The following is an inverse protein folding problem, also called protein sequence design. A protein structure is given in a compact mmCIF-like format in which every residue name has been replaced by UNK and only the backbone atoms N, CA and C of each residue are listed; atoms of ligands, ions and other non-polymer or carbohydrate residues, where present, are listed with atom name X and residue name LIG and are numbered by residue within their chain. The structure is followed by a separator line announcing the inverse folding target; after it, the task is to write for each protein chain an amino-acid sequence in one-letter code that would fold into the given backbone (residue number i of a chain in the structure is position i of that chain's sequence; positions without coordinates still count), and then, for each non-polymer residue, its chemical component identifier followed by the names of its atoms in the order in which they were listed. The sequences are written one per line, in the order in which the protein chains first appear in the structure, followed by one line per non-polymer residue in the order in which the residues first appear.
data_IF_774331139574
#
_entry.id   IF_774331139574
#
_cell.length_a   1.000
_cell.length_b   1.000
_cell.length_c   1.000
_cell.angle_alpha   90.00
_cell.angle_beta   90.00
_cell.angle_gamma   90.00
#
_symmetry.space_group_name_H-M   'P 1'
#
loop_
_entity.id
_entity.type
_entity.pdbx_description
1 polymer ?
#
# COMPACT_ATOMS: atom_id res chain seq x y z
N UNK A 1 -4.63 27.20 -37.02
CA UNK A 1 -4.94 25.98 -36.36
C UNK A 1 -3.59 25.40 -36.76
N UNK A 2 -2.79 25.60 -35.69
CA UNK A 2 -1.55 24.33 -35.58
C UNK A 2 -2.32 23.13 -34.82
N UNK A 3 -2.14 21.93 -35.42
CA UNK A 3 -2.64 20.53 -34.36
C UNK A 3 -1.36 20.29 -34.05
N UNK A 4 -1.42 20.29 -32.35
CA UNK A 4 0.20 20.02 -31.63
C UNK A 4 -0.29 17.97 -31.95
N UNK A 5 0.81 17.60 -32.71
CA UNK A 5 1.03 16.21 -32.67
C UNK A 5 1.82 15.80 -31.24
N UNK A 6 0.72 14.84 -30.90
CA UNK A 6 1.29 13.81 -29.27
C UNK A 6 2.28 13.61 -29.69
N UNK A 7 4.02 13.69 -29.37
CA UNK A 7 4.62 13.13 -29.73
C UNK A 7 4.68 11.83 -28.66
N UNK A 8 4.41 10.65 -29.45
CA UNK A 8 5.13 8.87 -29.33
C UNK A 8 6.09 8.73 -28.52
N UNK A 9 6.43 9.17 -27.46
CA UNK A 9 7.67 8.61 -27.03
C UNK A 9 7.51 7.71 -26.36
N UNK A 10 7.77 6.20 -27.35
CA UNK A 10 7.78 4.97 -27.28
C UNK A 10 9.82 4.71 -27.25
N UNK A 11 10.58 4.96 -26.28
CA UNK A 11 11.63 5.12 -26.06
C UNK A 11 11.87 3.55 -25.27
N UNK A 12 12.53 2.72 -26.02
CA UNK A 12 13.11 1.54 -25.34
C UNK A 12 12.34 0.13 -24.77
N UNK A 13 11.39 -0.03 -25.26
CA UNK A 13 10.77 -1.58 -24.88
C UNK A 13 11.67 -2.57 -25.11
N UNK A 14 11.75 -3.73 -24.58
CA UNK A 14 12.79 -4.78 -24.78
C UNK A 14 11.11 -5.71 -25.96
N UNK A 15 11.84 -6.36 -26.66
CA UNK A 15 10.94 -7.53 -27.47
C UNK A 15 9.73 -7.99 -26.88
N UNK A 16 8.54 -8.26 -26.75
CA UNK A 16 7.64 -8.58 -25.61
C UNK A 16 5.94 -7.75 -25.42
N UNK A 17 7.06 -6.66 -24.77
CA UNK A 17 5.65 -6.03 -23.93
C UNK A 17 4.90 -5.10 -25.38
N UNK A 18 3.61 -5.14 -26.04
CA UNK A 18 2.83 -4.88 -26.76
C UNK A 18 2.02 -3.21 -25.78
N UNK A 19 1.99 -1.70 -25.68
CA UNK A 19 1.37 -0.99 -25.04
C UNK A 19 -0.04 -1.61 -25.08
N UNK A 20 -0.41 -1.94 -26.40
CA UNK A 20 -2.10 -2.18 -26.47
C UNK A 20 -2.38 -2.97 -25.62
N UNK A 21 -1.64 -4.03 -24.70
CA UNK A 21 -2.08 -5.29 -24.10
C UNK A 21 -2.45 -4.93 -22.81
N UNK A 22 -1.93 -3.31 -22.51
CA UNK A 22 -2.23 -3.45 -21.30
C UNK A 22 -3.60 -2.66 -20.82
N UNK A 23 -4.65 -3.55 -20.19
CA UNK A 23 -5.50 -3.11 -20.03
C UNK A 23 -6.60 -1.99 -18.87
N UNK A 24 -5.29 -1.52 -17.93
CA UNK A 24 -5.58 -0.86 -17.16
C UNK A 24 -5.80 0.53 -17.56
N UNK A 25 -6.68 1.51 -17.05
CA UNK A 25 -6.96 2.82 -17.41
C UNK A 25 -5.75 3.66 -17.61
N UNK A 26 -5.07 3.74 -16.12
CA UNK A 26 -3.39 4.56 -16.15
C UNK A 26 -2.34 3.17 -15.95
N UNK A 27 -1.11 3.35 -16.55
CA UNK A 27 -0.14 2.28 -15.88
C UNK A 27 1.20 3.16 -15.54
N UNK A 28 2.31 2.94 -14.68
CA UNK A 28 3.59 3.39 -15.28
C UNK A 28 4.29 2.09 -14.44
N UNK A 29 5.94 2.32 -15.53
CA UNK A 29 6.98 2.03 -14.76
C UNK A 29 7.88 2.83 -15.04
N UNK A 30 8.42 2.95 -13.49
CA UNK A 30 9.63 3.89 -13.11
C UNK A 30 10.74 2.69 -12.53
N UNK A 31 11.97 3.01 -13.57
CA UNK A 31 13.28 2.80 -12.38
C UNK A 31 13.33 3.32 -11.02
N UNK A 32 13.60 2.53 -10.23
CA UNK A 32 13.66 2.76 -8.67
C UNK A 32 14.89 2.89 -8.05
N UNK A 33 15.78 3.54 -8.90
CA UNK A 33 17.17 3.87 -8.09
C UNK A 33 17.31 5.81 -9.14
N UNK A 34 16.93 5.45 -10.65
CA UNK A 34 16.76 6.68 -11.18
C UNK A 34 15.81 7.75 -11.12
N UNK A 35 14.57 6.92 -10.93
CA UNK A 35 13.40 7.74 -11.23
C UNK A 35 12.99 7.55 -12.66
N UNK A 36 13.58 7.64 -13.66
CA UNK A 36 13.35 7.29 -15.14
C UNK A 36 12.02 6.66 -14.89
N UNK A 37 11.21 7.35 -16.19
CA UNK A 37 9.83 6.72 -16.46
C UNK A 37 10.10 6.28 -17.49
N UNK A 38 9.95 4.59 -17.77
CA UNK A 38 10.16 3.62 -18.93
C UNK A 38 8.62 3.43 -19.86
N UNK A 39 7.82 3.78 -18.86
CA UNK A 39 6.46 3.55 -19.22
C UNK A 39 5.81 4.11 -18.92
N UNK A 40 4.61 4.77 -19.98
CA UNK A 40 3.44 5.57 -19.10
C UNK A 40 2.37 5.35 -20.03
N UNK A 41 0.70 5.07 -18.86
CA UNK A 41 -0.23 5.67 -19.67
C UNK A 41 -1.21 6.13 -18.50
N UNK A 42 -1.64 7.69 -19.03
CA UNK A 42 -2.41 7.95 -18.37
C UNK A 42 -1.97 8.43 -16.79
N UNK A 43 -0.49 8.31 -16.87
CA UNK A 43 -0.62 8.54 -15.43
C UNK A 43 -0.64 9.73 -14.39
N UNK A 44 -0.81 10.74 -14.69
CA UNK A 44 -1.90 11.83 -13.66
C UNK A 44 -3.08 11.53 -13.80
N UNK A 45 -3.72 10.96 -14.89
CA UNK A 45 -5.33 10.63 -14.14
C UNK A 45 -5.96 10.28 -12.87
N UNK A 46 -6.66 10.85 -12.18
CA UNK A 46 -6.66 10.59 -10.42
C UNK A 46 -7.90 9.46 -10.15
N UNK A 47 -7.48 8.60 -9.47
CA UNK A 47 -8.36 7.25 -9.38
C UNK A 47 -8.54 7.00 -7.88
N UNK A 48 -9.53 5.95 -7.04
CA UNK A 48 -9.53 5.76 -5.80
C UNK A 48 -8.47 4.87 -6.15
N UNK A 49 -7.56 4.87 -4.96
CA UNK A 49 -6.20 3.62 -4.70
C UNK A 49 -6.44 2.73 -4.39
N UNK A 50 -7.96 2.22 -3.91
CA UNK A 50 -8.21 1.10 -3.10
C UNK A 50 -7.02 0.40 -2.10
N UNK A 51 -6.72 -0.88 -2.11
CA UNK A 51 -5.62 -1.32 -1.82
C UNK A 51 -4.58 -1.32 -1.43
N UNK A 52 -3.63 -0.23 -2.75
CA UNK A 52 -2.80 -0.19 -2.72
C UNK A 52 -2.23 1.28 -1.64
N UNK A 53 -3.52 2.31 -1.32
CA UNK A 53 -3.28 2.83 0.18
C UNK A 53 -1.98 2.21 0.90
N UNK A 54 -1.91 0.77 1.20
CA UNK A 54 -1.45 0.42 2.59
C UNK A 54 0.35 0.34 2.02
N UNK A 55 0.73 0.73 0.89
CA UNK A 55 1.99 0.61 0.67
C UNK A 55 2.53 2.29 1.43
N UNK A 56 1.81 3.06 1.35
CA UNK A 56 1.97 4.48 2.46
C UNK A 56 2.01 4.05 3.77
N UNK A 57 0.95 3.26 4.26
CA UNK A 57 0.75 3.08 5.58
C UNK A 57 1.65 2.34 6.31
N UNK A 58 2.39 1.12 5.53
CA UNK A 58 3.69 -0.10 5.88
C UNK A 58 4.76 1.11 5.87
N UNK A 59 5.20 2.09 4.68
CA UNK A 59 5.93 2.98 4.47
C UNK A 59 6.11 3.68 6.11
N UNK A 60 4.57 4.36 6.09
CA UNK A 60 5.18 5.07 8.04
C UNK A 60 5.04 4.51 8.57
N UNK A 61 4.42 3.54 9.13
CA UNK A 61 4.72 2.04 9.90
C UNK A 61 6.48 1.76 10.01
N UNK A 62 6.99 1.64 9.16
CA UNK A 62 8.22 1.15 9.04
C UNK A 62 9.19 2.63 9.67
N UNK A 63 9.36 3.81 9.06
CA UNK A 63 9.69 5.08 9.49
C UNK A 63 9.48 5.37 10.90
N UNK A 64 8.14 5.24 11.68
CA UNK A 64 8.12 5.46 12.81
C UNK A 64 7.69 4.70 14.32
N UNK A 65 7.97 3.45 14.11
CA UNK A 65 7.83 2.15 14.77
C UNK A 65 8.93 1.22 14.98
N UNK A 66 8.93 0.43 15.40
CA UNK A 66 9.39 -0.79 15.77
C UNK A 66 8.90 -2.15 15.33
N UNK A 67 9.54 -3.25 14.70
CA UNK A 67 9.18 -3.98 14.14
C UNK A 67 8.26 -5.05 15.35
N UNK A 68 9.13 -4.58 16.72
CA UNK A 68 8.78 -5.40 17.42
C UNK A 68 7.86 -4.63 19.17
N UNK A 69 7.12 -3.56 18.41
CA UNK A 69 6.39 -3.00 18.84
C UNK A 69 5.06 -3.85 19.42
N UNK A 70 3.98 -3.45 19.88
CA UNK A 70 3.22 -4.15 20.72
C UNK A 70 2.30 -3.33 20.59
N UNK A 71 1.46 -3.80 19.21
CA UNK A 71 0.03 -3.18 18.64
C UNK A 71 -1.09 -3.55 19.61
N UNK A 72 -1.90 -2.78 20.29
CA UNK A 72 -2.91 -3.22 21.03
C UNK A 72 -4.24 -2.35 20.36
N UNK A 73 -5.15 -3.11 19.79
CA UNK A 73 -6.36 -3.15 18.70
C UNK A 73 -7.22 -2.60 19.54
N UNK A 74 -7.74 -1.55 19.76
CA UNK A 74 -9.08 -0.96 19.66
C UNK A 74 -10.10 -1.74 19.03
N UNK A 75 -11.26 -1.80 20.08
CA UNK A 75 -12.88 -1.98 19.15
C UNK A 75 -12.95 -0.95 17.97
N UNK A 76 -12.58 0.52 18.55
CA UNK A 76 -12.73 1.30 17.18
C UNK A 76 -11.96 0.61 15.87
N UNK A 77 -10.65 0.44 16.18
CA UNK A 77 -10.10 -0.18 14.91
C UNK A 77 -10.70 -0.96 14.45
N UNK A 78 -10.83 -2.58 15.18
CA UNK A 78 -11.91 -3.40 15.01
C UNK A 78 -12.58 -3.46 14.24
N UNK A 79 -13.62 -2.65 14.55
CA UNK A 79 -14.82 -2.50 14.34
C UNK A 79 -15.65 -1.09 13.21
N UNK A 80 -14.32 -0.71 12.91
CA UNK A 80 -14.62 0.23 11.91
C UNK A 80 -14.58 0.05 10.48
N UNK A 81 -14.43 -0.66 10.27
CA UNK A 81 -14.21 -1.56 8.32
C UNK A 81 -15.44 -2.07 8.29
N UNK A 82 -15.57 -1.76 7.31
CA UNK A 82 -16.84 -2.49 6.20
C UNK A 82 -17.27 -3.75 6.59
N UNK A 83 -18.44 -4.15 6.51
CA UNK A 83 -18.16 -5.63 6.21
C UNK A 83 -18.22 -6.50 4.97
N UNK A 84 -17.52 -7.45 5.10
CA UNK A 84 -17.36 -8.11 4.05
C UNK A 84 -15.97 -7.95 3.86
N UNK A 85 -14.92 -6.47 3.89
CA UNK A 85 -14.04 -6.05 4.07
C UNK A 85 -12.56 -7.22 3.76
N UNK A 86 -11.40 -6.93 3.59
CA UNK A 86 -10.50 -7.52 3.83
C UNK A 86 -10.11 -7.58 5.14
N UNK A 87 -9.65 -8.43 5.84
CA UNK A 87 -9.56 -8.93 7.27
C UNK A 87 -8.64 -9.81 7.80
N UNK A 88 -8.22 -9.82 8.78
CA UNK A 88 -7.19 -11.56 9.12
C UNK A 88 -7.98 -11.46 10.58
N UNK A 89 -9.28 -11.18 10.42
CA UNK A 89 -9.93 -11.86 12.10
C UNK A 89 -9.35 -11.23 13.48
N UNK A 90 -8.43 -10.07 13.37
CA UNK A 90 -8.24 -9.23 14.25
C UNK A 90 -9.80 -9.24 15.31
N UNK A 91 -9.30 -9.52 16.91
CA UNK A 91 -10.43 -9.25 17.99
C UNK A 91 -10.12 -7.79 18.78
N UNK A 92 -11.13 -7.17 19.15
CA UNK A 92 -10.90 -5.75 20.62
C UNK A 92 -10.08 -6.24 21.19
N UNK A 93 -8.66 -5.46 21.90
CA UNK A 93 -7.70 -5.59 22.58
C UNK A 93 -7.06 -6.95 22.64
N UNK A 94 -6.88 -7.54 21.24
CA UNK A 94 -5.33 -8.29 21.13
C UNK A 94 -4.71 -7.35 20.90
N UNK A 95 -3.36 -8.03 20.74
CA UNK A 95 -1.92 -7.38 20.93
C UNK A 95 -0.88 -8.01 19.82
N UNK A 96 -0.14 -7.77 19.18
CA UNK A 96 0.62 -8.34 18.11
C UNK A 96 1.30 -7.45 18.21
N UNK A 97 2.72 -8.13 17.45
CA UNK A 97 4.03 -7.32 17.03
C UNK A 97 3.36 -6.41 16.10
N UNK A 98 4.22 -5.51 15.61
CA UNK A 98 4.23 -4.69 14.90
C UNK A 98 4.20 -5.55 13.52
N UNK A 99 5.50 -5.99 13.27
CA UNK A 99 5.87 -7.05 12.07
C UNK A 99 4.82 -7.53 11.61
N UNK A 100 4.13 -8.60 12.42
CA UNK A 100 2.89 -9.40 12.13
C UNK A 100 2.20 -8.75 11.27
N UNK A 101 1.48 -7.62 12.40
CA UNK A 101 0.67 -6.61 11.56
C UNK A 101 0.76 -6.41 10.28
N UNK A 102 2.08 -5.90 10.01
CA UNK A 102 3.22 -5.27 8.63
C UNK A 102 2.83 -6.58 7.43
N UNK A 103 2.84 -7.95 8.08
CA UNK A 103 2.69 -9.08 7.29
C UNK A 103 1.18 -9.34 7.04
N UNK A 104 0.11 -9.04 8.06
CA UNK A 104 -1.26 -9.02 7.86
C UNK A 104 -1.44 -7.84 7.17
N UNK A 105 -1.13 -6.79 6.72
CA UNK A 105 -1.57 -5.35 5.99
C UNK A 105 -1.08 -6.23 4.22
N UNK A 106 0.00 -6.48 4.57
CA UNK A 106 0.73 -6.23 2.94
C UNK A 106 0.38 -7.68 2.24
N UNK A 107 -0.01 -9.38 3.02
CA UNK A 107 -0.08 -10.30 2.51
C UNK A 107 -1.39 -10.35 2.31
N UNK A 108 -2.44 -10.07 3.04
CA UNK A 108 -3.63 -10.46 3.41
C UNK A 108 -5.09 -9.00 3.10
N UNK A 109 -3.81 -7.76 2.96
CA UNK A 109 -5.01 -6.63 2.65
C UNK A 109 -5.58 -6.29 3.86
N UNK A 110 -4.87 -6.75 5.23
CA UNK A 110 -6.10 -6.27 6.33
C UNK A 110 -6.18 -5.21 6.58
N UNK A 111 -8.08 -4.54 6.95
CA UNK A 111 -8.12 -3.24 7.08
C UNK A 111 -8.23 -2.96 8.23
N UNK A 112 -9.05 -3.81 9.65
CA UNK A 112 -8.48 -3.25 10.56
C UNK A 112 -7.12 -3.32 11.39
N UNK A 113 -5.90 -4.20 10.51
CA UNK A 113 -4.55 -3.83 10.93
C UNK A 113 -4.18 -2.70 10.32
N UNK A 114 -4.36 -2.08 9.76
CA UNK A 114 -4.25 -0.28 8.87
C UNK A 114 -4.66 0.30 10.00
N UNK A 115 -5.53 0.31 10.84
CA UNK A 115 -6.31 1.16 11.42
C UNK A 115 -5.56 0.67 12.58
N UNK A 116 -5.48 -0.52 13.36
CA UNK A 116 -4.65 -0.49 14.72
C UNK A 116 -3.03 -0.18 14.34
N UNK A 117 -2.62 -0.15 13.91
CA UNK A 117 -1.18 0.42 13.66
C UNK A 117 -0.99 2.18 13.68
N UNK A 118 -2.45 2.50 12.84
CA UNK A 118 -2.29 3.89 12.79
C UNK A 118 -2.73 4.40 14.03
N UNK A 119 -3.37 4.09 14.58
CA UNK A 119 -3.79 4.29 16.25
C UNK A 119 -2.45 4.07 17.15
N UNK A 120 -1.71 3.38 16.70
CA UNK A 120 -0.48 2.84 17.70
C UNK A 120 0.56 3.83 17.15
N UNK A 121 0.74 4.78 16.16
CA UNK A 121 2.00 5.25 15.27
C UNK A 121 1.42 6.76 16.04
N UNK A 122 0.21 7.06 15.44
CA UNK A 122 0.05 8.46 16.15
C UNK A 122 -1.18 9.20 16.44
N UNK A 123 -1.95 7.73 17.30
CA UNK A 123 -2.48 7.92 18.72
C UNK A 123 -4.03 8.15 18.00
N UNK A 124 -4.55 8.06 16.59
CA UNK A 124 -5.66 8.24 16.20
C UNK A 124 -5.00 8.01 14.53
N UNK A 125 -6.66 7.15 14.06
CA UNK A 125 -6.35 7.43 12.53
C UNK A 125 -6.92 8.58 11.90
N UNK A 126 -7.19 9.81 12.18
CA UNK A 126 -7.28 11.00 11.85
C UNK A 126 -5.67 11.31 12.03
N UNK A 127 -4.90 11.80 13.17
CA UNK A 127 -3.32 11.82 13.43
C UNK A 127 -2.27 11.07 11.91
N UNK A 128 -2.99 9.97 11.94
CA UNK A 128 -2.14 8.92 11.33
C UNK A 128 -1.73 9.55 9.17
N UNK A 129 -3.50 10.08 8.91
CA UNK A 129 -4.19 10.35 7.82
C UNK A 129 -3.52 11.60 7.66
N UNK A 130 -3.05 12.25 8.77
CA UNK A 130 -2.19 13.84 8.18
C UNK A 130 -0.98 13.68 8.14
N UNK A 131 -0.09 12.18 9.18
CA UNK A 131 0.87 11.94 8.39
C UNK A 131 1.25 11.22 7.00
N UNK A 132 -0.05 10.57 6.71
CA UNK A 132 -0.07 10.11 5.36
C UNK A 132 0.21 11.47 4.03
N UNK A 133 -0.69 12.88 4.17
CA UNK A 133 -0.52 13.67 3.56
C UNK A 133 0.43 14.19 3.68
N UNK A 134 0.70 14.04 4.56
CA UNK A 134 2.08 15.34 4.98
C UNK A 134 3.60 14.63 3.92
N UNK A 135 3.44 13.33 3.87
CA UNK A 135 4.54 12.13 3.61
C UNK A 135 4.22 12.17 2.18
N UNK A 136 3.28 12.54 1.53
CA UNK A 136 2.99 12.07 0.63
C UNK A 136 3.79 13.05 -0.22
N UNK A 137 2.83 14.97 0.35
CA UNK A 137 3.61 16.14 -0.29
C UNK A 137 5.28 15.90 -0.74
N UNK A 138 6.20 15.21 0.64
CA UNK A 138 7.62 15.56 1.21
C UNK A 138 7.77 14.28 0.05
N UNK A 139 7.58 13.95 -0.75
CA UNK A 139 7.95 12.91 -1.89
C UNK A 139 7.30 13.23 -3.17
N UNK A 140 6.95 14.51 -2.95
CA UNK A 140 6.48 14.74 -4.61
C UNK A 140 5.40 14.76 -4.82
N UNK A 141 4.48 14.19 -4.40
CA UNK A 141 3.07 13.88 -5.04
C UNK A 141 2.20 15.28 -5.21
N UNK A 142 1.62 14.95 -6.40
CA UNK A 142 0.74 16.69 -6.59
C UNK A 142 -0.57 16.52 -6.50
N UNK A 143 -1.35 15.15 -6.66
CA UNK A 143 -2.53 14.45 -7.10
C UNK A 143 -3.04 13.72 -6.01
N UNK A 144 -2.35 13.98 -4.81
CA UNK A 144 -2.44 12.08 -4.00
C UNK A 144 -3.26 12.69 -2.82
N UNK A 145 -4.27 12.42 -2.29
CA UNK A 145 -4.60 13.06 -1.24
C UNK A 145 -5.35 11.38 -0.42
N UNK A 146 -4.91 11.25 0.99
CA UNK A 146 -5.68 9.97 1.74
C UNK A 146 -6.40 10.51 2.97
N UNK A 147 -7.85 10.20 2.91
CA UNK A 147 -8.71 9.91 3.83
C UNK A 147 -8.80 8.88 5.00
N UNK A 148 -8.28 7.74 4.62
CA UNK A 148 -8.46 6.25 5.40
C UNK A 148 -6.60 6.03 5.31
N UNK A 149 -6.34 5.05 6.25
CA UNK A 149 -5.05 4.36 6.38
C UNK A 149 -4.95 3.29 5.28
N UNK A 150 -6.30 2.59 4.63
CA UNK A 150 -6.72 0.90 4.79
C UNK A 150 -7.18 1.17 2.97
N UNK A 151 -7.67 2.25 2.21
CA UNK A 151 -8.09 2.13 1.21
C UNK A 151 -9.86 1.87 0.60
N UNK A 152 -10.36 1.90 1.71
CA UNK A 152 -11.80 1.60 1.70
C UNK A 152 -11.99 3.49 1.02
N UNK A 153 -13.60 2.95 0.35
CA UNK A 153 -13.97 3.87 -0.28
C UNK A 153 -14.06 4.99 0.41
N UNK A 154 -13.72 6.53 -0.28
CA UNK A 154 -14.04 7.82 -0.09
C UNK A 154 -13.90 8.66 -0.93
N UNK A 155 -14.57 9.39 -1.50
CA UNK A 155 -14.52 10.54 -2.11
C UNK A 155 -13.34 11.25 -2.90
N UNK A 156 -13.10 11.70 -1.30
CA UNK A 156 -11.88 12.57 -0.97
C UNK A 156 -10.51 11.43 -0.91
N UNK A 157 -10.62 10.74 -1.03
CA UNK A 157 -9.29 9.28 -0.84
C UNK A 157 -9.08 9.37 -2.62
N UNK A 158 -7.82 9.72 -2.94
CA UNK A 158 -7.42 9.94 -4.73
C UNK A 158 -6.04 9.90 -4.46
N UNK A 159 -5.64 9.04 -5.82
CA UNK A 159 -3.99 8.99 -6.28
C UNK A 159 -4.03 9.13 -7.33
N UNK A 160 -2.62 9.05 -8.48
CA UNK A 160 -2.34 8.90 -9.80
C UNK A 160 -1.52 7.42 -9.67
N UNK A 161 -0.90 7.24 -10.97
CA UNK A 161 -0.12 5.84 -11.61
C UNK A 161 1.30 6.53 -10.89
N UNK A 162 1.61 7.81 -11.09
CA UNK A 162 2.77 8.54 -10.98
C UNK A 162 2.73 8.95 -9.79
N UNK A 163 2.17 9.39 -8.95
CA UNK A 163 2.15 9.44 -7.30
C UNK A 163 2.43 8.04 -6.63
N UNK A 164 1.88 7.05 -6.83
CA UNK A 164 1.55 5.81 -6.13
C UNK A 164 3.02 5.18 -7.04
N UNK A 165 3.65 5.67 -8.08
CA UNK A 165 5.29 5.26 -7.82
C UNK A 165 6.31 6.16 -7.42
N UNK A 166 5.94 7.28 -7.13
CA UNK A 166 6.78 7.72 -6.33
C UNK A 166 6.29 7.21 -4.91
N UNK A 167 5.84 6.93 -4.15
CA UNK A 167 5.34 6.70 -2.92
C UNK A 167 5.67 4.75 -2.93
N UNK A 168 5.94 4.22 -3.76
CA UNK A 168 6.35 3.26 -4.01
C UNK A 168 7.73 2.85 -4.47
N UNK A 169 7.98 3.63 -5.17
CA UNK A 169 9.74 3.65 -4.92
C UNK A 169 10.74 4.17 -3.71
N UNK A 170 9.81 5.22 -2.78
CA UNK A 170 10.44 5.31 -1.60
C UNK A 170 10.24 4.17 -0.57
N UNK A 171 9.22 3.30 -0.46
CA UNK A 171 8.91 1.80 0.05
C UNK A 171 10.32 0.67 -0.33
N UNK A 172 10.22 0.88 -1.18
CA UNK A 172 11.26 -0.31 -1.97
C UNK A 172 12.24 0.13 -1.49
N UNK A 173 13.00 1.43 -1.30
CA UNK A 173 14.04 1.82 -0.48
C UNK A 173 14.57 0.90 0.82
N UNK A 174 13.33 0.68 1.59
CA UNK A 174 13.26 -0.16 2.80
C UNK A 174 13.75 -1.59 2.81
N UNK A 175 14.79 -2.43 3.45
CA UNK A 175 14.83 -3.71 3.03
C UNK A 175 13.63 -4.37 3.80
N UNK A 176 13.14 -4.23 4.77
CA UNK A 176 12.04 -4.79 5.75
C UNK A 176 10.56 -4.85 4.72
N UNK A 177 10.37 -4.00 3.94
CA UNK A 177 9.35 -3.55 2.96
C UNK A 177 9.68 -4.60 1.87
N UNK A 178 10.59 -4.27 1.66
CA UNK A 178 11.16 -5.41 0.21
C UNK A 178 10.61 -7.35 0.83
N UNK A 179 11.46 -7.61 2.12
CA UNK A 179 11.28 -8.56 2.77
C UNK A 179 9.49 -9.17 2.71
N UNK A 180 9.08 -8.19 3.14
CA UNK A 180 7.41 -8.44 3.28
C UNK A 180 6.90 -8.74 2.28
N UNK A 181 6.76 -7.64 1.53
CA UNK A 181 6.26 -7.88 -0.02
C UNK A 181 6.61 -8.64 -0.89
N UNK A 182 7.74 -9.31 -0.73
CA UNK A 182 8.36 -10.40 -1.31
C UNK A 182 8.35 -12.01 -1.23
N UNK A 183 7.09 -12.00 0.16
CA UNK A 183 6.92 -13.45 0.93
C UNK A 183 5.76 -13.51 0.91
N UNK A 184 6.03 -14.86 0.35
CA UNK A 184 4.66 -15.97 -0.43
C UNK A 184 4.16 -16.37 0.59
N UNK A 185 4.39 -16.69 2.03
CA UNK A 185 3.28 -16.79 3.24
C UNK A 185 3.93 -16.15 4.17
N UNK A 186 3.47 -15.66 5.67
CA UNK A 186 3.63 -15.54 6.57
C UNK A 186 2.81 -16.26 8.01
N UNK A 187 3.40 -16.86 8.83
CA UNK A 187 2.79 -17.33 10.28
C UNK A 187 2.73 -16.56 11.38
N UNK A 188 1.11 -15.52 11.22
CA UNK A 188 1.25 -14.87 13.06
C UNK A 188 1.18 -15.44 14.03
N UNK A 189 1.80 -15.74 14.88
CA UNK A 189 2.02 -16.52 16.26
C UNK A 189 0.84 -16.11 16.95
N UNK A 190 0.65 -17.61 17.65
CA UNK A 190 -0.10 -16.91 18.88
C UNK A 190 -0.01 -15.89 19.43
N UNK A 191 -1.28 -14.95 19.79
CA UNK A 191 -1.91 -13.49 20.33
C UNK A 191 -2.42 -14.29 21.74
N UNK A 192 -2.28 -12.85 22.66
CA UNK A 192 -2.74 -13.03 23.53
C UNK A 192 -4.52 -13.63 23.97
N UNK A 193 -5.05 -13.36 22.52
CA UNK A 193 -6.76 -13.78 22.23
C UNK A 193 -6.92 -14.94 21.30
N UNK A 194 -5.76 -15.34 20.43
CA UNK A 194 -6.28 -15.60 19.08
C UNK A 194 -4.88 -16.80 18.76
N UNK A 195 -5.75 -18.00 18.22
CA UNK A 195 -4.46 -19.12 17.95
C UNK A 195 -3.75 -18.10 16.64
N UNK A 196 -2.78 -19.30 16.13
CA UNK A 196 -1.70 -19.00 15.05
C UNK A 196 -2.57 -18.39 13.69
N UNK A 197 -2.52 -17.63 12.99
CA UNK A 197 -2.81 -17.57 11.40
C UNK A 197 -1.62 -17.56 10.43
N UNK A 198 -2.38 -18.54 9.33
CA UNK A 198 -1.46 -18.23 8.31
C UNK A 198 -1.48 -17.82 7.02
N UNK A 199 -0.59 -16.68 7.39
CA UNK A 199 -1.26 -15.63 5.78
C UNK A 199 -0.71 -16.35 4.51
N UNK A 200 -0.76 -15.87 3.54
CA UNK A 200 -0.47 -16.13 2.04
C UNK A 200 -0.61 -15.04 1.10
N UNK A 201 0.71 -14.77 0.53
CA UNK A 201 0.63 -13.25 -0.43
C UNK A 201 -0.59 -13.30 -1.35
N UNK A 202 -1.46 -12.87 -1.70
CA UNK A 202 -2.52 -12.67 -3.21
C UNK A 202 -1.97 -12.47 -4.11
N UNK A 203 -0.75 -12.07 -4.25
CA UNK A 203 -0.05 -11.56 -5.28
C UNK A 203 0.50 -12.88 -6.09
N UNK A 204 -0.93 -13.30 -7.79
CA UNK A 204 -0.29 -14.62 -8.27
C UNK A 204 1.66 -14.82 -8.55
N UNK A 205 1.90 -13.93 -8.86
CA UNK A 205 3.41 -13.98 -9.10
C UNK A 205 4.39 -14.85 -8.33
N UNK A 206 4.09 -14.39 -6.61
CA UNK A 206 4.72 -15.04 -5.90
C UNK A 206 4.33 -16.44 -5.70
N UNK A 207 3.20 -17.47 -6.22
CA UNK A 207 2.97 -18.43 -6.00
C UNK A 207 3.67 -18.92 -7.28
N UNK A 208 4.35 -20.66 -6.69
CA UNK A 208 4.99 -21.18 -7.97
C UNK A 208 3.52 -22.06 -9.38
N UNK A 209 4.02 -21.50 -9.91
CA UNK A 209 3.72 -22.12 -11.03
C UNK A 209 3.14 -23.98 -10.84
N UNK A 210 2.13 -24.17 -10.91
CA UNK A 210 1.81 -25.52 -10.60
C UNK A 210 1.87 -26.05 -11.77
#
# INVERSE_FOLDING_TARGET
TVSAAKNDTSHGMGQGLNPKNITAESAIVMDINSGAILYEKNMDDKHYPASITKIMTTLLCLENSSLTDKVLFSAHAVNSIEPGSSHISIVPNEIMPMEDCLYGIMLMSANEACNGVAEHVAGSIPAFVDMMNAKAKSLGCKNTHFNNPNGLFDEKHYTTAYDMALIGKAAMQNPVFRKITGSGTYTIKKTNLMEERYMYNKHNMLHPVM
#
